data_IF_661321179197
#
_entry.id   IF_661321179197
#
_cell.length_a   1.000
_cell.length_b   1.000
_cell.length_c   1.000
_cell.angle_alpha   90.00
_cell.angle_beta   90.00
_cell.angle_gamma   90.00
#
_symmetry.space_group_name_H-M   'P 1'
#
loop_
_entity.id
_entity.type
_entity.pdbx_description
1 polymer ?
#
# COMPACT_ATOMS: atom_id res chain seq x y z
N UNK A 1 -51.96 -59.03 32.45
CA UNK A 1 -51.39 -59.26 31.82
C UNK A 1 -51.88 -58.79 30.32
N UNK A 2 -50.48 -58.86 29.59
CA UNK A 2 -50.65 -57.77 28.09
C UNK A 2 -50.54 -56.07 27.74
N UNK A 3 -48.94 -56.36 28.34
CA UNK A 3 -48.35 -55.31 27.24
C UNK A 3 -49.09 -54.55 26.31
N UNK A 4 -48.12 -53.05 26.73
CA UNK A 4 -47.19 -52.71 25.37
C UNK A 4 -48.46 -51.72 24.28
N UNK A 5 -47.80 -50.44 24.27
CA UNK A 5 -46.86 -49.96 23.37
C UNK A 5 -46.84 -48.65 23.63
N UNK A 6 -45.87 -47.53 23.90
CA UNK A 6 -44.55 -47.40 23.49
C UNK A 6 -44.95 -45.86 22.45
N UNK A 7 -44.79 -44.48 22.87
CA UNK A 7 -44.61 -43.65 21.96
C UNK A 7 -43.89 -42.20 22.64
N UNK A 8 -42.66 -42.78 22.62
CA UNK A 8 -42.07 -41.90 23.21
C UNK A 8 -41.33 -40.67 22.23
N UNK A 9 -41.91 -39.72 22.51
CA UNK A 9 -41.80 -37.97 21.66
C UNK A 9 -40.40 -38.11 21.43
N UNK A 10 -39.34 -38.05 20.87
CA UNK A 10 -38.36 -37.60 20.74
C UNK A 10 -38.15 -36.12 20.19
N UNK A 11 -38.00 -35.69 21.29
CA UNK A 11 -38.06 -33.92 20.60
C UNK A 11 -36.45 -34.34 20.05
N UNK A 12 -36.56 -33.95 18.90
CA UNK A 12 -34.82 -33.74 18.54
C UNK A 12 -34.41 -32.24 18.46
N UNK A 13 -33.55 -31.74 19.12
CA UNK A 13 -32.74 -30.57 19.63
C UNK A 13 -31.59 -30.80 18.04
N UNK A 14 -32.10 -30.35 17.16
CA UNK A 14 -31.75 -29.82 15.89
C UNK A 14 -31.01 -28.74 16.24
N UNK A 15 -29.94 -28.75 17.48
CA UNK A 15 -28.64 -27.48 17.14
C UNK A 15 -28.09 -27.55 15.49
N UNK A 16 -28.79 -27.12 14.54
CA UNK A 16 -27.73 -27.49 13.49
C UNK A 16 -27.10 -25.86 14.03
N UNK A 17 -25.59 -26.36 14.48
CA UNK A 17 -24.60 -25.36 14.11
C UNK A 17 -23.93 -25.34 12.73
N UNK A 18 -24.93 -24.03 12.42
CA UNK A 18 -24.30 -23.34 10.94
C UNK A 18 -22.86 -22.92 11.82
N UNK A 19 -21.92 -23.81 11.45
CA UNK A 19 -20.59 -23.31 11.02
C UNK A 19 -20.77 -22.30 9.85
N UNK A 20 -21.22 -20.95 9.97
CA UNK A 20 -20.84 -20.03 9.33
C UNK A 20 -19.46 -20.10 9.34
N UNK A 21 -18.91 -20.39 8.34
CA UNK A 21 -17.37 -20.14 7.84
C UNK A 21 -17.39 -18.71 8.04
N UNK A 22 -16.95 -18.22 9.24
CA UNK A 22 -16.78 -16.42 9.85
C UNK A 22 -15.45 -16.43 9.10
N UNK A 23 -14.74 -16.64 7.76
CA UNK A 23 -13.83 -15.52 7.34
C UNK A 23 -14.38 -14.26 7.77
N UNK A 24 -14.50 -13.76 8.69
CA UNK A 24 -14.14 -12.72 8.94
C UNK A 24 -13.21 -11.86 8.70
N UNK A 25 -12.84 -11.94 7.10
CA UNK A 25 -11.86 -10.53 6.39
C UNK A 25 -12.80 -9.75 6.25
N UNK A 26 -12.43 -8.48 7.19
CA UNK A 26 -12.69 -6.89 7.16
C UNK A 26 -12.92 -6.85 5.70
N UNK A 27 -13.74 -6.67 5.23
CA UNK A 27 -13.16 -5.92 3.50
C UNK A 27 -12.95 -4.71 3.88
N UNK A 28 -12.02 -4.25 3.07
CA UNK A 28 -11.19 -2.71 2.97
C UNK A 28 -12.08 -2.24 2.31
N UNK A 29 -12.65 -0.65 2.79
CA UNK A 29 -12.98 0.15 2.26
C UNK A 29 -12.89 0.02 0.98
N UNK A 30 -14.24 0.42 0.65
CA UNK A 30 -13.99 0.76 -1.75
C UNK A 30 -13.37 2.39 -1.79
N UNK A 31 -12.93 2.65 -3.11
CA UNK A 31 -12.95 4.13 -3.62
C UNK A 31 -13.75 4.82 -3.02
N UNK A 32 -14.89 4.06 -3.68
CA UNK A 32 -16.05 5.71 -2.92
C UNK A 32 -15.95 5.81 -1.42
N UNK A 33 -15.98 4.43 -0.89
CA UNK A 33 -16.31 5.49 0.73
C UNK A 33 -14.93 5.60 1.17
N UNK A 34 -13.77 6.00 0.80
CA UNK A 34 -12.64 6.91 1.01
C UNK A 34 -12.71 7.77 0.58
N UNK A 35 -13.41 8.34 -1.06
CA UNK A 35 -13.26 9.58 -1.28
C UNK A 35 -14.41 9.94 -0.76
N UNK A 36 -15.68 9.56 -0.16
CA UNK A 36 -17.04 10.02 1.01
C UNK A 36 -15.93 10.66 1.96
N UNK A 37 -15.28 9.73 2.28
CA UNK A 37 -14.52 9.80 3.70
C UNK A 37 -13.18 11.21 3.54
N UNK A 38 -12.78 11.17 2.48
CA UNK A 38 -11.64 11.95 2.14
C UNK A 38 -11.62 12.64 1.08
N UNK A 39 -12.84 13.97 0.64
CA UNK A 39 -12.99 14.53 -0.75
C UNK A 39 -11.89 15.16 -1.37
N UNK A 40 -10.77 15.71 -0.43
CA UNK A 40 -9.65 16.12 -0.93
C UNK A 40 -9.27 15.33 -2.07
N UNK A 41 -9.40 13.81 -2.40
CA UNK A 41 -8.48 13.08 -3.43
C UNK A 41 -9.44 13.22 -4.81
N UNK A 42 -10.28 13.80 -4.61
CA UNK A 42 -11.44 14.04 -5.85
C UNK A 42 -10.94 15.51 -6.78
N UNK A 43 -10.89 16.42 -5.56
CA UNK A 43 -10.32 18.14 -6.29
C UNK A 43 -8.69 18.05 -6.18
N UNK A 44 -8.76 19.25 -6.83
CA UNK A 44 -7.55 19.95 -7.43
C UNK A 44 -6.99 20.79 -5.93
N UNK A 45 -7.48 20.97 -4.72
CA UNK A 45 -7.30 21.86 -3.45
C UNK A 45 -6.31 21.48 -3.15
N UNK A 46 -5.82 20.24 -3.17
CA UNK A 46 -4.79 19.93 -2.33
C UNK A 46 -3.37 19.27 -3.75
N UNK A 47 -2.87 19.87 -3.85
CA UNK A 47 -1.20 19.07 -4.45
C UNK A 47 -0.93 17.98 -4.00
N UNK A 48 -0.33 17.02 -4.81
CA UNK A 48 0.59 16.07 -3.66
C UNK A 48 1.86 16.66 -3.78
N UNK A 49 2.57 16.07 -2.34
CA UNK A 49 3.92 16.33 -2.15
C UNK A 49 4.90 15.68 -3.55
N UNK A 50 5.58 16.28 -4.11
CA UNK A 50 6.32 15.62 -5.00
C UNK A 50 7.55 14.64 -3.90
N UNK A 51 7.70 15.36 -2.94
CA UNK A 51 9.22 14.65 -1.93
C UNK A 51 8.84 13.64 -1.64
N UNK A 52 7.21 13.07 -1.79
CA UNK A 52 7.33 11.72 -0.88
C UNK A 52 7.21 10.86 -2.09
N UNK A 53 7.98 9.74 -1.76
CA UNK A 53 8.66 8.93 -3.23
C UNK A 53 7.53 7.74 -3.20
N UNK A 54 6.63 7.40 -2.27
CA UNK A 54 5.80 6.64 -2.13
C UNK A 54 4.07 6.82 -2.87
N UNK A 55 3.42 6.50 -3.70
CA UNK A 55 2.69 6.76 -4.10
C UNK A 55 1.51 6.56 -3.37
N UNK A 56 1.00 5.42 -2.37
CA UNK A 56 0.67 5.40 -1.19
C UNK A 56 0.81 6.53 -0.22
N UNK A 57 1.64 6.99 0.08
CA UNK A 57 2.14 7.83 0.95
C UNK A 57 1.48 9.14 0.58
N UNK A 58 1.65 9.59 -0.74
CA UNK A 58 1.30 10.66 -1.07
C UNK A 58 0.07 11.02 -1.08
N UNK A 59 -1.05 9.86 -1.45
CA UNK A 59 -2.16 10.02 -1.29
C UNK A 59 -2.85 9.76 -0.04
N UNK A 60 -2.05 9.39 1.03
CA UNK A 60 -2.20 9.67 2.32
C UNK A 60 -2.50 11.17 3.09
N UNK A 61 -1.46 11.23 2.45
CA UNK A 61 -0.66 13.06 2.91
C UNK A 61 -2.27 13.66 2.27
N UNK A 62 -1.97 13.75 0.93
CA UNK A 62 -3.06 14.55 0.25
C UNK A 62 -4.63 14.46 0.41
N UNK A 63 -4.94 13.22 1.16
CA UNK A 63 -6.04 13.21 1.57
C UNK A 63 -6.83 13.72 2.99
N UNK A 64 -5.38 14.61 3.38
CA UNK A 64 -5.97 15.14 4.67
C UNK A 64 -5.81 14.22 6.00
N UNK A 65 -5.35 13.18 6.00
CA UNK A 65 -5.71 11.82 6.91
C UNK A 65 -4.33 12.33 8.10
N UNK A 66 -3.47 13.30 7.52
CA UNK A 66 -2.14 12.72 8.08
C UNK A 66 -2.31 14.15 8.68
N UNK A 67 -2.82 15.77 8.84
CA UNK A 67 -2.74 16.93 9.33
C UNK A 67 -3.30 17.01 10.83
N UNK A 68 -3.67 16.48 11.05
CA UNK A 68 -4.11 16.20 12.90
C UNK A 68 -2.70 16.20 13.83
N UNK A 69 -2.34 15.24 12.78
CA UNK A 69 -0.79 14.48 13.35
C UNK A 69 0.50 14.64 13.13
N UNK A 70 0.51 15.74 12.26
CA UNK A 70 1.68 16.52 11.58
C UNK A 70 2.25 17.47 12.57
N UNK A 71 3.41 17.54 13.00
CA UNK A 71 4.19 18.17 13.81
C UNK A 71 4.40 20.01 13.22
N UNK A 72 4.05 20.64 14.22
CA UNK A 72 3.93 22.00 13.42
C UNK A 72 5.32 22.74 13.37
N UNK A 73 6.27 21.61 12.91
CA UNK A 73 7.42 22.06 12.77
C UNK A 73 7.22 22.33 10.86
N UNK A 74 6.39 21.83 10.15
CA UNK A 74 6.02 22.21 8.44
C UNK A 74 7.04 21.03 8.08
N UNK A 75 7.40 20.03 9.08
CA UNK A 75 8.33 18.87 8.39
C UNK A 75 6.78 17.56 8.59
N UNK A 76 7.06 16.54 7.55
CA UNK A 76 6.19 15.32 7.04
C UNK A 76 7.01 14.78 8.06
N UNK A 77 7.11 14.66 9.36
CA UNK A 77 7.26 13.81 10.33
C UNK A 77 6.05 13.30 11.15
N UNK A 78 5.88 12.17 10.83
CA UNK A 78 4.42 11.39 11.57
C UNK A 78 5.19 10.21 12.35
N UNK A 79 4.27 9.78 13.68
CA UNK A 79 4.48 8.86 14.76
C UNK A 79 3.97 7.38 13.72
N UNK A 80 5.04 6.45 13.81
CA UNK A 80 4.68 4.98 13.32
C UNK A 80 2.75 4.66 13.99
N UNK A 81 2.81 4.88 14.75
CA UNK A 81 1.46 4.62 15.19
C UNK A 81 0.55 5.51 14.49
N UNK A 82 0.53 6.61 14.42
CA UNK A 82 -0.47 7.15 13.54
C UNK A 82 -0.57 7.03 12.22
N UNK A 83 0.59 6.70 11.24
CA UNK A 83 0.79 6.66 10.02
C UNK A 83 0.26 5.10 10.18
N UNK A 84 0.37 3.69 11.01
CA UNK A 84 -0.11 2.86 10.73
C UNK A 84 -1.49 2.79 10.72
N UNK A 85 -2.18 3.61 11.70
CA UNK A 85 -3.37 4.13 11.79
C UNK A 85 -4.19 4.31 10.34
N UNK A 86 -3.15 5.34 9.53
CA UNK A 86 -3.77 5.96 8.18
C UNK A 86 -4.14 5.12 7.23
N UNK A 87 -2.86 4.16 7.31
CA UNK A 87 -2.63 2.92 6.14
C UNK A 87 -3.63 1.50 6.51
N UNK A 88 -3.64 1.62 7.68
CA UNK A 88 -4.85 0.80 7.91
C UNK A 88 -6.49 1.21 7.64
N UNK A 89 -6.53 2.68 7.45
CA UNK A 89 -7.73 3.27 7.39
C UNK A 89 -8.12 2.99 5.40
N UNK A 90 -6.82 2.93 5.00
CA UNK A 90 -7.12 3.09 3.30
C UNK A 90 -6.77 1.41 2.66
N UNK A 91 -6.79 0.45 3.88
CA UNK A 91 -6.89 -0.92 3.98
C UNK A 91 -5.37 -1.86 3.76
N UNK A 92 -4.67 -1.20 4.01
CA UNK A 92 -3.33 -1.68 4.34
C UNK A 92 -3.21 -2.31 5.70
N UNK A 93 -2.77 -3.55 5.94
CA UNK A 93 -2.83 -4.18 7.33
C UNK A 93 -1.49 -3.99 8.03
N UNK A 94 -1.98 -3.33 9.18
CA UNK A 94 -0.20 -3.20 10.19
C UNK A 94 0.04 -3.95 10.94
N UNK A 95 -0.06 -5.54 10.15
CA UNK A 95 0.54 -6.25 11.33
C UNK A 95 1.40 -7.11 10.16
N UNK A 96 0.90 -7.23 9.35
CA UNK A 96 2.01 -8.19 8.17
C UNK A 96 2.32 -7.23 6.84
N UNK A 97 1.69 -6.28 6.72
CA UNK A 97 1.95 -5.38 5.06
C UNK A 97 2.70 -3.77 5.80
N UNK A 98 1.67 -2.76 5.65
CA UNK A 98 2.12 -1.54 6.01
C UNK A 98 3.45 -1.09 7.40
N UNK A 99 3.07 -2.15 8.12
CA UNK A 99 3.12 -1.47 9.46
C UNK A 99 4.36 -2.01 9.59
N UNK A 100 4.98 -3.56 9.66
CA UNK A 100 6.46 -3.80 9.54
C UNK A 100 7.22 -3.13 8.59
N UNK A 101 6.89 -2.30 7.47
CA UNK A 101 7.02 -1.45 6.02
C UNK A 101 7.82 -0.35 7.21
N UNK A 102 6.37 0.40 7.22
CA UNK A 102 6.97 1.53 8.44
C UNK A 102 7.35 1.53 9.74
N UNK A 103 7.47 0.36 10.33
CA UNK A 103 8.84 0.20 11.37
C UNK A 103 9.93 0.22 11.03
N UNK A 104 10.31 -0.40 9.69
CA UNK A 104 11.52 -1.17 8.71
C UNK A 104 11.81 0.51 8.54
N UNK A 105 11.41 1.54 7.90
CA UNK A 105 11.32 2.99 7.54
C UNK A 105 12.00 3.26 8.56
N UNK A 106 11.13 3.81 9.20
CA UNK A 106 11.38 4.25 10.85
C UNK A 106 13.15 3.85 11.32
N UNK A 107 13.37 2.83 11.75
CA UNK A 107 14.25 2.25 12.25
C UNK A 107 15.60 2.84 11.32
N UNK A 108 15.30 2.45 9.92
CA UNK A 108 15.86 2.89 8.86
C UNK A 108 16.53 4.30 8.52
N UNK A 109 15.69 5.54 9.20
CA UNK A 109 15.65 6.43 9.32
C UNK A 109 16.86 6.98 10.38
N UNK A 110 16.32 6.33 11.26
CA UNK A 110 17.19 6.53 13.19
C UNK A 110 18.80 6.38 12.53
N UNK A 111 19.03 5.29 11.63
CA UNK A 111 20.56 4.78 11.27
C UNK A 111 21.27 5.91 10.73
N UNK A 112 20.94 7.08 9.77
CA UNK A 112 21.29 7.85 9.13
C UNK A 112 21.45 9.26 10.14
N UNK A 113 20.56 9.69 10.92
CA UNK A 113 20.75 10.93 12.19
C UNK A 113 22.07 9.82 13.16
N UNK A 114 23.25 11.18 13.25
CA UNK A 114 24.14 10.83 13.75
C UNK A 114 24.23 10.43 14.96
N UNK A 115 24.42 9.14 15.32
CA UNK A 115 24.21 8.43 16.57
C UNK A 115 24.91 8.86 17.47
N UNK A 116 23.16 9.30 18.74
CA UNK A 116 23.47 10.24 19.54
C UNK A 116 22.56 9.27 20.45
N UNK A 117 23.65 9.33 21.90
CA UNK A 117 22.82 8.52 23.10
C UNK A 117 21.53 9.00 23.65
N UNK A 118 21.11 10.24 22.78
CA UNK A 118 19.70 10.69 23.48
C UNK A 118 18.66 9.71 22.37
N UNK A 119 18.92 9.14 21.34
CA UNK A 119 18.45 8.49 20.23
C UNK A 119 18.47 7.13 20.56
N UNK A 120 18.84 6.63 22.15
CA UNK A 120 18.13 5.67 22.79
C UNK A 120 17.60 5.80 23.83
N UNK A 121 16.75 6.64 24.23
CA UNK A 121 15.61 7.03 24.74
C UNK A 121 14.36 6.10 24.60
N UNK A 122 14.23 5.15 25.01
CA UNK A 122 12.84 4.00 25.17
C UNK A 122 11.71 5.02 25.05
N UNK A 123 11.26 6.29 25.26
CA UNK A 123 9.92 7.38 25.73
C UNK A 123 10.40 8.20 24.14
N UNK A 124 11.43 7.97 23.53
CA UNK A 124 10.89 8.71 21.88
C UNK A 124 9.90 8.14 21.08
N UNK A 125 9.22 8.21 20.36
CA UNK A 125 8.36 7.81 19.86
C UNK A 125 8.76 7.51 18.15
N UNK A 126 8.31 6.09 18.10
CA UNK A 126 9.12 6.31 16.80
C UNK A 126 8.20 6.61 15.34
N UNK A 127 8.93 7.36 14.80
CA UNK A 127 8.70 8.27 13.76
C UNK A 127 8.99 7.70 12.19
N UNK A 128 8.33 8.75 11.07
CA UNK A 128 8.70 8.61 9.74
C UNK A 128 8.91 9.86 8.85
N UNK A 129 9.83 10.03 8.35
CA UNK A 129 9.87 11.47 7.67
C UNK A 129 9.14 10.68 6.44
N UNK A 130 8.37 11.25 5.96
CA UNK A 130 7.65 11.10 4.67
C UNK A 130 8.72 11.75 3.28
N UNK A 131 9.37 12.72 3.48
CA UNK A 131 9.93 13.64 2.28
C UNK A 131 11.35 12.73 2.66
N UNK A 132 12.00 12.01 3.27
CA UNK A 132 13.04 11.21 3.18
C UNK A 132 12.97 10.00 3.71
N UNK A 133 12.15 9.77 2.52
CA UNK A 133 12.19 8.16 2.73
C UNK A 133 13.22 7.04 2.19
N UNK A 134 13.89 7.91 0.76
CA UNK A 134 15.32 7.50 0.31
C UNK A 134 16.40 7.37 1.05
N UNK A 135 16.23 7.93 2.47
CA UNK A 135 17.39 7.69 3.35
C UNK A 135 17.38 6.85 4.39
N UNK A 136 16.16 5.61 4.02
CA UNK A 136 15.49 4.50 4.92
C UNK A 136 16.24 3.37 3.79
N UNK A 137 17.53 2.88 4.24
CA UNK A 137 18.38 1.72 3.18
C UNK A 137 17.62 0.66 3.18
N UNK A 138 17.23 0.00 4.21
CA UNK A 138 15.95 -1.36 4.59
C UNK A 138 15.17 -1.49 3.66
N UNK A 139 14.72 -0.65 2.81
CA UNK A 139 13.60 -0.41 1.86
C UNK A 139 13.90 0.80 0.83
N UNK A 140 14.51 1.90 1.43
CA UNK A 140 15.27 2.38 -0.35
C UNK A 140 15.71 1.45 -1.24
N UNK A 141 15.48 2.01 -2.40
CA UNK A 141 16.64 1.21 -3.49
C UNK A 141 16.53 2.23 -4.76
N UNK A 142 17.36 2.16 -5.39
CA UNK A 142 17.84 2.77 -6.66
C UNK A 142 17.39 2.89 -7.99
N UNK A 143 16.08 2.46 -7.83
CA UNK A 143 15.40 2.33 -9.29
C UNK A 143 13.68 2.51 -9.11
N UNK A 144 13.44 3.70 -9.14
CA UNK A 144 11.99 3.87 -8.64
C UNK A 144 11.43 4.22 -9.84
N UNK A 145 9.71 3.45 -10.32
CA UNK A 145 8.87 3.97 -10.79
C UNK A 145 8.63 5.53 -11.21
N UNK A 146 9.05 6.09 -10.27
CA UNK A 146 8.68 7.75 -10.67
C UNK A 146 9.83 8.69 -10.42
N UNK A 147 10.96 7.84 -9.47
CA UNK A 147 12.19 8.80 -9.36
C UNK A 147 13.48 7.89 -9.75
N UNK A 148 14.57 8.91 -10.27
CA UNK A 148 15.69 8.37 -11.06
C UNK A 148 16.69 7.69 -9.59
N UNK A 149 17.78 7.20 -10.04
CA UNK A 149 18.75 6.52 -9.19
C UNK A 149 19.62 8.08 -8.72
N UNK A 150 20.02 7.39 -7.57
CA UNK A 150 20.48 8.53 -6.61
C UNK A 150 20.22 9.89 -6.59
N UNK A 151 18.61 10.01 -7.37
CA UNK A 151 17.90 11.24 -6.93
C UNK A 151 17.02 11.22 -6.05
N UNK A 152 16.43 10.35 -5.10
CA UNK A 152 15.75 10.47 -4.34
C UNK A 152 15.08 11.38 -3.30
N UNK A 153 16.52 12.09 -2.85
CA UNK A 153 16.11 13.95 -2.58
C UNK A 153 15.27 14.60 -3.28
N UNK A 154 15.55 14.55 -4.66
CA UNK A 154 14.73 15.48 -5.33
C UNK A 154 13.15 15.11 -5.72
N UNK A 155 13.17 14.03 -5.24
CA UNK A 155 11.04 13.63 -5.12
C UNK A 155 10.82 12.86 -6.41
N UNK A 156 9.84 13.04 -6.93
CA UNK A 156 9.12 12.65 -8.46
C UNK A 156 9.85 13.01 -9.60
N UNK A 157 10.33 12.60 -10.49
CA UNK A 157 11.32 12.81 -11.69
C UNK A 157 9.77 13.08 -12.89
N UNK A 158 9.17 14.07 -12.83
CA UNK A 158 8.32 14.05 -14.00
C UNK A 158 9.07 12.91 -15.79
N UNK A 159 10.13 12.99 -15.74
CA UNK A 159 10.91 12.30 -17.17
C UNK A 159 10.52 11.05 -16.98
N UNK A 160 11.02 10.32 -15.67
CA UNK A 160 10.72 9.17 -15.33
C UNK A 160 9.43 8.80 -14.74
N UNK A 161 8.56 9.45 -14.29
CA UNK A 161 7.61 9.39 -14.78
C UNK A 161 6.75 8.81 -16.28
N UNK A 162 7.07 10.17 -17.22
CA UNK A 162 6.12 10.14 -18.30
C UNK A 162 6.57 8.65 -19.33
N UNK A 163 8.54 8.37 -18.96
CA UNK A 163 8.82 7.15 -19.28
C UNK A 163 8.28 5.80 -18.85
N UNK A 164 8.20 5.66 -17.68
CA UNK A 164 7.47 4.33 -16.50
C UNK A 164 5.54 4.56 -17.16
N UNK A 165 5.37 5.66 -17.59
CA UNK A 165 3.91 5.10 -18.40
C UNK A 165 3.94 4.66 -19.72
N UNK A 166 4.47 5.28 -20.44
CA UNK A 166 4.91 5.02 -21.64
C UNK A 166 5.20 3.47 -21.77
N UNK A 167 6.26 3.02 -20.90
CA UNK A 167 6.48 1.52 -21.11
C UNK A 167 5.54 0.61 -20.51
N UNK A 168 4.41 1.14 -19.69
CA UNK A 168 3.26 0.40 -18.96
C UNK A 168 2.33 0.25 -19.87
N UNK A 169 2.16 1.57 -20.89
CA UNK A 169 1.01 1.56 -22.34
C UNK A 169 1.18 0.39 -23.22
N UNK A 170 2.29 0.81 -23.41
CA UNK A 170 3.56 -0.32 -24.57
C UNK A 170 2.97 -1.89 -23.81
N UNK A 171 2.87 -1.94 -23.10
CA UNK A 171 2.45 -3.72 -22.63
C UNK A 171 1.17 -3.84 -21.93
N UNK A 172 0.62 -2.31 -21.97
CA UNK A 172 -1.29 -2.98 -21.73
C UNK A 172 -2.17 -3.73 -23.07
N UNK A 173 -3.10 -4.68 -22.48
CA UNK A 173 -3.55 -5.34 -23.80
C UNK A 173 -4.29 -4.26 -24.44
N UNK A 174 -5.59 -5.10 -25.26
CA UNK A 174 -6.08 -4.02 -26.29
C UNK A 174 -7.37 -3.29 -25.18
N UNK A 175 -7.60 -3.73 -23.88
CA UNK A 175 -8.35 -2.75 -23.01
C UNK A 175 -8.13 -2.16 -21.93
N UNK A 176 -6.72 -1.77 -22.64
CA UNK A 176 -5.91 -0.82 -21.21
C UNK A 176 -5.39 -1.47 -19.99
N UNK A 177 -5.53 -2.79 -20.57
CA UNK A 177 -5.40 -3.68 -18.85
C UNK A 177 -3.75 -4.23 -18.86
N UNK A 178 -3.73 -4.01 -17.30
CA UNK A 178 -2.20 -4.48 -16.96
C UNK A 178 -1.93 -5.77 -15.82
N UNK A 179 -1.78 -7.07 -16.53
CA UNK A 179 -1.14 -7.53 -15.80
C UNK A 179 0.17 -7.37 -14.51
N UNK A 180 0.43 -8.83 -13.69
CA UNK A 180 1.35 -8.23 -12.46
C UNK A 180 2.38 -8.51 -13.30
N UNK A 181 2.93 -9.42 -14.75
CA UNK A 181 3.74 -9.33 -15.41
C UNK A 181 4.45 -7.99 -15.71
N UNK A 182 3.45 -7.18 -15.92
CA UNK A 182 3.82 -6.13 -17.63
C UNK A 182 4.67 -5.04 -16.05
N UNK A 183 3.60 -4.77 -14.83
CA UNK A 183 4.21 -3.77 -13.81
C UNK A 183 6.14 -4.53 -13.26
N UNK A 184 5.88 -5.56 -13.77
CA UNK A 184 7.39 -6.28 -12.94
C UNK A 184 8.27 -6.11 -14.15
N UNK A 185 8.12 -6.78 -15.49
CA UNK A 185 9.04 -6.34 -16.24
C UNK A 185 9.44 -4.97 -16.97
N UNK A 186 8.52 -3.89 -16.60
CA UNK A 186 8.89 -2.40 -16.53
C UNK A 186 9.63 -1.96 -15.72
N UNK A 187 9.22 -2.36 -14.23
CA UNK A 187 10.36 -2.20 -12.62
C UNK A 187 11.69 -2.91 -13.17
N UNK A 188 11.78 -4.28 -14.23
CA UNK A 188 13.17 -4.98 -14.26
C UNK A 188 13.75 -3.59 -15.18
N UNK A 189 12.85 -3.47 -16.58
CA UNK A 189 13.64 -2.71 -17.64
C UNK A 189 14.41 -1.34 -17.14
N UNK A 190 13.61 -0.85 -15.87
CA UNK A 190 13.53 0.77 -15.52
C UNK A 190 15.17 0.31 -14.65
N UNK A 191 15.62 -0.79 -13.78
CA UNK A 191 16.55 -1.49 -13.21
C UNK A 191 17.96 -1.46 -13.96
N UNK A 192 16.95 -2.01 -14.78
CA UNK A 192 18.34 -2.99 -15.96
C UNK A 192 19.38 -1.07 -16.91
N UNK A 193 18.28 -0.10 -16.94
CA UNK A 193 18.46 1.28 -18.04
C UNK A 193 19.38 1.73 -16.99
N UNK A 194 18.92 2.18 -15.32
CA UNK A 194 20.31 2.36 -14.53
C UNK A 194 21.30 1.67 -14.40
N UNK A 195 21.44 0.33 -14.89
CA UNK A 195 22.41 -0.48 -14.62
C UNK A 195 22.27 -0.99 -12.97
N UNK A 196 21.18 -1.36 -12.47
CA UNK A 196 20.86 -1.53 -11.11
C UNK A 196 20.19 -3.21 -11.31
N UNK A 197 20.25 -3.75 -10.35
CA UNK A 197 19.90 -4.98 -10.25
C UNK A 197 18.46 -4.64 -9.18
N UNK A 198 16.85 -5.07 -9.31
CA UNK A 198 16.28 -5.15 -9.14
C UNK A 198 16.29 -5.68 -7.81
N UNK A 199 16.18 -4.58 -6.67
CA UNK A 199 15.73 -5.03 -4.96
C UNK A 199 14.75 -5.65 -4.59
N UNK A 200 15.39 -6.35 -3.36
CA UNK A 200 14.00 -6.86 -2.44
C UNK A 200 12.60 -5.65 -2.55
N UNK A 201 12.48 -5.15 -2.12
CA UNK A 201 11.90 -3.60 -1.67
C UNK A 201 11.30 -3.54 -3.16
N UNK A 202 12.62 -3.20 -4.20
CA UNK A 202 11.38 -2.82 -5.69
C UNK A 202 10.62 -3.95 -5.96
N UNK A 203 10.34 -5.60 -6.09
CA UNK A 203 9.76 -6.16 -6.17
C UNK A 203 8.57 -6.25 -5.30
N UNK A 204 8.84 -6.08 -3.97
CA UNK A 204 8.02 -5.90 -2.97
C UNK A 204 6.76 -4.92 -3.43
N UNK A 205 7.71 -3.14 -4.00
CA UNK A 205 6.60 -2.56 -4.80
C UNK A 205 6.05 -2.92 -6.14
N UNK A 206 6.36 -3.55 -6.93
CA UNK A 206 5.31 -3.99 -7.80
C UNK A 206 4.38 -4.86 -6.94
N UNK A 207 4.68 -5.57 -6.43
CA UNK A 207 3.25 -5.90 -6.17
C UNK A 207 2.41 -5.67 -5.14
N UNK A 208 3.33 -4.15 -4.36
CA UNK A 208 1.88 -3.66 -3.87
C UNK A 208 0.97 -2.91 -4.40
N UNK A 209 1.95 -2.30 -5.64
CA UNK A 209 0.45 -1.39 -6.91
C UNK A 209 -0.09 -2.70 -7.40
N UNK A 210 0.16 -3.59 -7.60
CA UNK A 210 -0.83 -4.84 -8.31
C UNK A 210 -1.82 -5.17 -7.46
N UNK A 211 -1.24 -5.02 -6.13
CA UNK A 211 -2.53 -5.61 -5.07
C UNK A 211 -3.46 -4.89 -5.04
N UNK A 212 -2.77 -3.37 -4.52
CA UNK A 212 -3.56 -2.56 -3.76
C UNK A 212 -4.78 -2.22 -4.95
N UNK A 213 -4.36 -2.01 -6.47
CA UNK A 213 -5.42 -1.54 -7.45
C UNK A 213 -6.51 -3.02 -7.56
N UNK A 214 -6.19 -4.10 -7.21
CA UNK A 214 -7.34 -4.69 -7.58
C UNK A 214 -7.07 -5.93 -7.82
N UNK A 215 -5.85 -5.72 -8.53
CA UNK A 215 -5.02 -6.73 -9.19
C UNK A 215 -5.20 -8.66 -9.18
N UNK A 216 -5.42 -8.34 -7.31
CA UNK A 216 -5.15 -9.97 -7.14
C UNK A 216 -6.43 -10.80 -7.47
N UNK A 217 -7.60 -9.93 -7.10
CA UNK A 217 -8.79 -10.46 -7.39
C UNK A 217 -9.02 -10.85 -8.97
N UNK A 218 -8.79 -9.77 -9.59
CA UNK A 218 -9.41 -9.68 -11.20
C UNK A 218 -8.45 -9.95 -12.52
N UNK A 219 -7.29 -10.18 -11.64
CA UNK A 219 -6.11 -10.93 -12.82
C UNK A 219 -5.44 -9.85 -13.05
N UNK A 220 -5.63 -7.98 -13.24
CA UNK A 220 -5.12 -7.12 -13.83
C UNK A 220 -5.54 -5.78 -13.03
N UNK A 221 -4.87 -5.05 -13.35
CA UNK A 221 -5.33 -3.28 -13.14
C UNK A 221 -5.41 -2.47 -14.51
N UNK A 222 -6.21 -1.40 -14.48
CA UNK A 222 -6.68 -0.59 -15.20
C UNK A 222 -5.30 0.42 -15.13
N UNK A 223 -4.84 0.84 -16.44
CA UNK A 223 -3.86 1.67 -17.13
C UNK A 223 -3.96 3.02 -15.88
N UNK A 224 -5.21 3.22 -16.42
CA UNK A 224 -5.26 4.54 -15.88
C UNK A 224 -5.64 4.69 -14.15
N UNK A 225 -5.84 3.51 -13.46
CA UNK A 225 -5.66 3.38 -11.99
C UNK A 225 -3.95 3.61 -11.90
N UNK A 226 -3.45 2.93 -12.39
CA UNK A 226 -1.91 3.16 -12.15
C UNK A 226 -1.34 4.36 -12.79
N UNK A 227 -1.40 4.84 -13.62
CA UNK A 227 -1.30 5.78 -13.87
C UNK A 227 -1.62 7.41 -13.12
N UNK A 228 -2.60 7.13 -12.68
CA UNK A 228 -3.35 8.37 -11.62
C UNK A 228 -2.65 7.81 -10.42
N UNK A 229 -2.41 6.25 -9.74
CA UNK A 229 -1.50 6.23 -8.68
C UNK A 229 -0.34 6.87 -8.25
N UNK A 230 0.66 6.85 -9.63
CA UNK A 230 1.86 6.68 -9.98
C UNK A 230 2.19 8.57 -10.01
N UNK A 231 1.28 9.29 -9.89
CA UNK A 231 1.42 10.49 -10.49
C UNK A 231 1.50 11.38 -9.00
N UNK A 232 1.68 12.90 -9.08
CA UNK A 232 2.40 13.60 -8.43
C UNK A 232 1.14 13.57 -7.65
N UNK A 233 -0.34 14.28 -8.20
CA UNK A 233 -0.92 14.05 -7.34
C UNK A 233 -2.21 13.15 -6.70
N UNK A 234 -1.47 11.78 -6.74
CA UNK A 234 -1.73 10.36 -6.47
C UNK A 234 -3.24 10.44 -6.32
N UNK A 235 -3.66 9.68 -7.24
CA UNK A 235 -5.52 9.72 -7.35
C UNK A 235 -5.41 8.40 -6.58
N UNK A 236 -7.04 8.48 -5.74
CA UNK A 236 -8.06 7.17 -5.70
C UNK A 236 -7.80 6.41 -7.02
N UNK A 237 -7.71 5.53 -7.09
CA UNK A 237 -8.08 4.64 -8.62
C UNK A 237 -9.67 4.19 -8.02
N UNK A 238 -10.13 4.00 -9.11
CA UNK A 238 -11.56 3.66 -9.51
C UNK A 238 -11.58 2.13 -8.71
N UNK A 239 -10.58 1.65 -9.14
CA UNK A 239 -11.00 0.06 -8.58
C UNK A 239 -9.77 -0.30 -7.65
N UNK A 240 -10.05 -0.61 -6.46
CA UNK A 240 -9.06 -1.70 -5.59
C UNK A 240 -9.52 -2.80 -4.56
N UNK A 241 -8.55 -2.80 -4.05
CA UNK A 241 -8.85 -4.15 -3.58
C UNK A 241 -10.01 -4.20 -2.64
N UNK A 242 -10.52 -5.07 -2.65
CA UNK A 242 -11.53 -5.40 -1.40
C UNK A 242 -11.15 -6.49 -0.37
N UNK A 243 -10.01 -6.56 -0.48
CA UNK A 243 -9.33 -7.12 1.17
C UNK A 243 -8.33 -6.48 1.33
N UNK A 244 -8.14 -6.41 2.58
CA UNK A 244 -6.58 -5.61 3.17
C UNK A 244 -5.84 -6.09 2.82
N UNK A 245 -4.97 -5.38 2.29
CA UNK A 245 -3.04 -5.90 1.87
C UNK A 245 -2.28 -6.24 3.09
N UNK A 246 -2.54 -7.51 2.77
CA UNK A 246 -1.28 -7.97 3.89
C UNK A 246 -0.79 -9.24 3.66
N UNK A 247 0.41 -9.25 4.13
CA UNK A 247 0.98 -10.80 4.19
C UNK A 247 1.05 -11.82 2.99
N UNK A 248 -0.30 -12.46 3.72
CA UNK A 248 -1.06 -13.65 2.93
C UNK A 248 -1.61 -13.13 1.64
N UNK A 249 -2.09 -12.39 1.60
CA UNK A 249 -2.95 -11.44 0.48
C UNK A 249 -1.86 -11.31 -0.95
N UNK A 250 -0.27 -10.52 -0.83
CA UNK A 250 0.69 -10.26 -1.53
C UNK A 250 1.18 -11.54 -1.64
N UNK A 251 0.74 -13.23 -1.31
CA UNK A 251 1.49 -14.09 -1.40
C UNK A 251 0.22 -14.71 -2.86
N UNK A 252 -0.64 -14.33 -3.29
CA UNK A 252 -1.65 -14.84 -3.76
C UNK A 252 -1.24 -13.83 -5.31
N UNK A 253 -0.05 -13.09 -5.58
CA UNK A 253 -0.21 -12.02 -6.48
C UNK A 253 0.85 -12.91 -7.79
N UNK A 254 1.38 -13.99 -7.34
CA UNK A 254 2.19 -15.10 -7.42
C UNK A 254 1.89 -16.35 -7.99
N UNK A 255 0.83 -16.68 -7.48
CA UNK A 255 -0.31 -17.72 -7.92
C UNK A 255 -1.31 -17.44 -9.12
N UNK A 256 -1.55 -16.32 -9.70
CA UNK A 256 -2.29 -15.84 -11.13
C UNK A 256 -1.58 -16.14 -12.13
#
# INVERSE_FOLDING_TARGET
MKLSITTATTIALGVALSLSSANAFFDAPSSEELLAAYPALETTEREGNPLILCPFLRMLERSGRLDEVEQESGEQIIENRDLKRAANDFGCDTTTACGPVIDTVSAGQCLTEEFSLSNLNPFKPSVVDLERLWEAPPVSHECGFTFENGLGENGVSATRLESTLAKLLDRADDNDHLVYQDILDTKNEICAEEGVIISAPGLIEAQLIFAYLGGVERGYVEYDDVAGFLAIDSKMPQTKAARPISAPYLLLVNAN
#
